data_IF_776417435032
#
_entry.id   IF_776417435032
#
_cell.length_a   1.000
_cell.length_b   1.000
_cell.length_c   1.000
_cell.angle_alpha   90.00
_cell.angle_beta   90.00
_cell.angle_gamma   90.00
#
_symmetry.space_group_name_H-M   'P 1'
#
loop_
_entity.id
_entity.type
_entity.pdbx_description
1 polymer ?
#
# COMPACT_ATOMS: atom_id res chain seq x y z
N UNK A 1 -27.86 -7.48 -1.92
CA UNK A 1 -27.66 -7.11 -3.11
C UNK A 1 -28.87 -7.41 -3.97
N UNK A 2 -29.55 -6.26 -4.63
CA UNK A 2 -30.90 -6.56 -5.04
C UNK A 2 -30.78 -6.16 -7.00
N UNK A 3 -30.50 -7.30 -7.59
CA UNK A 3 -30.12 -7.16 -9.01
C UNK A 3 -30.73 -8.85 -9.05
N UNK A 4 -31.61 -8.61 -10.33
CA UNK A 4 -31.99 -9.88 -10.73
C UNK A 4 -31.25 -10.82 -11.41
N UNK A 5 -31.29 -12.16 -11.72
CA UNK A 5 -30.27 -12.67 -12.46
C UNK A 5 -30.26 -12.36 -13.68
N UNK A 6 -31.31 -11.88 -14.71
CA UNK A 6 -31.44 -11.20 -15.83
C UNK A 6 -30.18 -9.98 -15.88
N UNK A 7 -30.35 -9.30 -14.78
CA UNK A 7 -29.56 -8.00 -14.84
C UNK A 7 -27.96 -8.44 -14.73
N UNK A 8 -27.98 -9.24 -14.07
CA UNK A 8 -26.38 -9.85 -14.03
C UNK A 8 -26.22 -10.75 -15.22
N UNK A 9 -26.97 -11.32 -16.14
CA UNK A 9 -26.54 -12.05 -17.21
C UNK A 9 -26.64 -11.17 -18.38
N UNK A 10 -27.02 -10.10 -18.13
CA UNK A 10 -26.74 -8.85 -19.02
C UNK A 10 -25.56 -7.80 -18.74
N UNK A 11 -24.99 -7.63 -17.84
CA UNK A 11 -24.01 -6.57 -17.14
C UNK A 11 -22.49 -7.80 -17.57
N UNK A 12 -22.96 -9.00 -16.91
CA UNK A 12 -22.00 -10.17 -17.37
C UNK A 12 -21.80 -10.15 -19.20
N UNK A 13 -22.37 -10.45 -19.82
CA UNK A 13 -22.85 -10.57 -21.50
C UNK A 13 -21.80 -9.52 -21.90
N UNK A 14 -22.03 -8.28 -21.17
CA UNK A 14 -21.81 -6.96 -22.12
C UNK A 14 -20.21 -5.99 -21.31
N UNK A 15 -19.73 -6.73 -20.15
CA UNK A 15 -18.69 -5.92 -19.70
C UNK A 15 -18.34 -6.75 -18.50
N UNK A 16 -18.20 -7.70 -18.79
CA UNK A 16 -17.67 -8.76 -17.88
C UNK A 16 -16.29 -9.04 -18.68
N UNK A 17 -15.28 -9.77 -17.95
CA UNK A 17 -13.68 -10.15 -18.31
C UNK A 17 -13.36 -10.90 -19.69
N UNK A 18 -12.46 -9.98 -20.71
CA UNK A 18 -12.23 -10.59 -21.73
C UNK A 18 -12.93 -9.63 -23.10
N UNK A 19 -13.78 -8.29 -22.40
CA UNK A 19 -13.96 -7.82 -23.65
C UNK A 19 -12.99 -6.57 -23.35
N UNK A 20 -12.42 -6.29 -25.02
CA UNK A 20 -11.38 -5.37 -25.39
C UNK A 20 -12.57 -4.22 -25.23
N UNK A 21 -11.51 -3.32 -24.65
CA UNK A 21 -11.91 -1.74 -24.58
C UNK A 21 -12.33 -0.97 -25.40
N UNK A 22 -11.87 -1.37 -27.17
CA UNK A 22 -12.52 -1.23 -28.05
C UNK A 22 -13.60 -1.82 -28.72
N UNK A 23 -14.45 -2.24 -28.16
CA UNK A 23 -15.40 -3.32 -27.92
C UNK A 23 -16.78 -2.96 -26.96
N UNK A 24 -16.25 -2.21 -25.72
CA UNK A 24 -16.98 -1.13 -25.02
C UNK A 24 -18.10 -0.56 -25.37
N UNK A 25 -19.60 -0.31 -25.41
CA UNK A 25 -20.28 0.73 -26.11
C UNK A 25 -21.04 1.25 -25.12
N UNK A 26 -21.12 2.38 -25.00
CA UNK A 26 -21.61 3.20 -24.06
C UNK A 26 -23.06 3.17 -24.15
N UNK A 27 -23.34 3.14 -25.60
CA UNK A 27 -24.87 3.51 -25.43
C UNK A 27 -25.70 2.00 -24.59
N UNK A 28 -24.93 0.73 -24.74
CA UNK A 28 -25.36 -0.45 -23.66
C UNK A 28 -25.15 -0.09 -22.18
N UNK A 29 -24.14 0.56 -21.97
CA UNK A 29 -24.37 0.89 -20.43
C UNK A 29 -25.44 2.03 -19.94
N UNK A 30 -25.31 3.04 -21.19
CA UNK A 30 -26.72 3.76 -20.40
C UNK A 30 -27.91 3.09 -20.39
N UNK A 31 -27.96 1.76 -20.72
CA UNK A 31 -29.34 0.95 -20.30
C UNK A 31 -29.35 0.58 -18.76
N UNK A 32 -28.24 0.75 -17.88
CA UNK A 32 -28.09 0.64 -16.82
C UNK A 32 -28.98 1.61 -16.22
N UNK A 33 -29.76 1.46 -15.20
CA UNK A 33 -30.99 2.27 -14.63
C UNK A 33 -30.88 2.25 -13.20
N UNK A 34 -29.63 1.58 -12.38
CA UNK A 34 -30.17 1.19 -10.69
C UNK A 34 -29.00 1.59 -10.28
N UNK A 35 -28.60 2.04 -8.73
CA UNK A 35 -27.07 2.01 -8.31
C UNK A 35 -26.87 0.30 -7.63
N UNK A 36 -27.27 -0.47 -7.76
CA UNK A 36 -27.33 -1.92 -7.71
C UNK A 36 -26.64 -2.34 -8.72
N UNK A 37 -27.32 -2.38 -10.04
CA UNK A 37 -26.34 -2.44 -11.36
C UNK A 37 -25.16 -2.15 -11.53
N UNK A 38 -24.67 -0.70 -11.31
CA UNK A 38 -23.29 -0.10 -11.74
C UNK A 38 -22.65 -0.43 -10.24
N UNK A 39 -23.04 -0.95 -9.28
CA UNK A 39 -22.60 -1.34 -7.90
C UNK A 39 -21.86 -2.60 -8.84
N UNK A 40 -23.05 -3.81 -8.62
CA UNK A 40 -22.31 -5.46 -9.16
C UNK A 40 -21.26 -5.13 -10.17
N UNK A 41 -21.79 -4.11 -11.76
CA UNK A 41 -20.61 -4.08 -12.53
C UNK A 41 -19.09 -3.12 -11.79
N UNK A 42 -19.22 -2.47 -10.60
CA UNK A 42 -17.84 -2.05 -10.05
C UNK A 42 -17.44 -2.95 -9.22
N UNK A 43 -18.03 -4.06 -8.95
CA UNK A 43 -16.97 -5.44 -8.62
C UNK A 43 -16.97 -6.57 -8.98
N UNK A 44 -17.10 -6.73 -9.89
CA UNK A 44 -16.78 -7.54 -10.98
C UNK A 44 -16.12 -7.49 -12.24
N UNK A 45 -15.63 -5.99 -12.22
CA UNK A 45 -14.91 -4.90 -13.31
C UNK A 45 -13.40 -5.70 -12.57
N UNK A 46 -12.42 -6.54 -13.69
CA UNK A 46 -11.56 -6.82 -13.57
C UNK A 46 -10.68 -5.66 -14.10
N UNK A 47 -9.80 -4.84 -13.05
CA UNK A 47 -9.02 -3.63 -13.30
C UNK A 47 -7.80 -3.65 -14.30
N UNK A 48 -7.55 -4.92 -14.65
CA UNK A 48 -6.65 -5.35 -15.95
C UNK A 48 -7.22 -5.01 -17.07
N UNK A 49 -8.31 -4.88 -17.41
CA UNK A 49 -9.11 -4.53 -18.81
C UNK A 49 -9.30 -3.08 -18.69
N UNK A 50 -8.44 -2.35 -17.53
CA UNK A 50 -8.41 -0.75 -17.34
C UNK A 50 -9.87 -0.27 -17.32
N UNK A 51 -9.68 0.98 -16.80
CA UNK A 51 -10.81 1.90 -15.99
C UNK A 51 -12.00 2.28 -16.70
N UNK A 52 -12.05 2.19 -17.72
CA UNK A 52 -12.94 3.04 -18.98
C UNK A 52 -14.73 2.69 -18.54
N UNK A 53 -14.78 1.32 -17.94
CA UNK A 53 -16.17 1.26 -17.59
C UNK A 53 -16.30 2.03 -16.28
N UNK A 54 -15.47 1.83 -14.96
CA UNK A 54 -15.82 2.71 -13.97
C UNK A 54 -15.90 4.02 -14.29
N UNK A 55 -14.92 4.58 -15.27
CA UNK A 55 -15.06 5.96 -15.74
C UNK A 55 -17.02 6.36 -16.04
N UNK A 56 -17.52 5.69 -16.74
CA UNK A 56 -18.47 5.60 -17.14
C UNK A 56 -19.74 5.80 -15.61
N UNK A 57 -19.09 4.48 -14.54
CA UNK A 57 -19.80 4.48 -13.36
C UNK A 57 -19.56 5.72 -12.38
N UNK A 58 -18.90 6.47 -12.75
CA UNK A 58 -18.21 7.63 -11.58
C UNK A 58 -19.02 8.83 -12.22
N UNK A 59 -18.85 8.83 -13.74
CA UNK A 59 -19.67 9.82 -14.02
C UNK A 59 -21.48 9.95 -14.40
N UNK A 60 -21.60 8.38 -13.48
CA UNK A 60 -22.92 8.38 -13.95
C UNK A 60 -24.18 8.82 -12.50
N UNK A 61 -25.22 9.83 -12.84
CA UNK A 61 -25.99 10.69 -11.63
C UNK A 61 -26.68 9.49 -11.01
N UNK A 62 -26.50 8.29 -11.68
CA UNK A 62 -27.23 7.02 -10.82
C UNK A 62 -26.27 5.67 -9.70
N UNK A 63 -25.18 6.86 -10.24
CA UNK A 63 -24.07 5.99 -8.89
C UNK A 63 -23.95 6.67 -7.21
N UNK A 64 -24.03 5.41 -6.67
CA UNK A 64 -24.07 5.90 -5.06
C UNK A 64 -22.93 6.03 -4.72
N UNK A 65 -23.14 6.74 -3.25
CA UNK A 65 -21.65 7.60 -2.94
C UNK A 65 -21.04 6.63 -2.05
N UNK A 66 -21.71 5.06 -1.85
CA UNK A 66 -21.01 3.81 -1.65
C UNK A 66 -20.05 3.50 -2.39
N UNK A 67 -20.40 3.18 -3.62
CA UNK A 67 -19.97 3.02 -4.87
C UNK A 67 -18.87 3.57 -5.69
N UNK A 68 -19.03 4.59 -5.51
CA UNK A 68 -17.79 6.04 -5.97
C UNK A 68 -16.66 5.87 -4.87
N UNK A 69 -17.22 5.93 -3.81
CA UNK A 69 -15.86 5.76 -2.59
C UNK A 69 -14.88 4.64 -2.26
N UNK A 70 -16.06 3.09 -2.58
CA UNK A 70 -15.12 2.05 -3.07
C UNK A 70 -14.11 2.45 -4.20
N UNK A 71 -14.55 2.70 -5.41
CA UNK A 71 -13.87 2.92 -6.73
C UNK A 71 -12.73 3.89 -6.28
N UNK A 72 -13.03 4.81 -5.50
CA UNK A 72 -11.84 6.14 -4.74
C UNK A 72 -10.62 5.19 -4.33
N UNK A 73 -11.15 4.18 -3.39
CA UNK A 73 -9.92 3.88 -2.57
C UNK A 73 -9.07 2.44 -3.31
N UNK A 74 -10.15 1.76 -4.42
CA UNK A 74 -9.44 1.00 -5.22
C UNK A 74 -8.38 1.04 -5.93
N UNK A 75 -8.73 2.53 -6.27
CA UNK A 75 -7.59 2.92 -7.36
C UNK A 75 -6.27 3.67 -6.68
N UNK A 76 -6.37 3.36 -5.51
CA UNK A 76 -4.96 3.67 -4.83
C UNK A 76 -4.61 5.32 -4.85
N UNK A 77 -5.62 6.03 -4.17
CA UNK A 77 -5.45 7.60 -4.53
C UNK A 77 -3.74 8.28 -3.99
N UNK A 78 -3.42 7.42 -3.00
CA UNK A 78 -2.12 7.59 -2.53
C UNK A 78 -1.10 6.98 -3.52
N UNK A 79 -0.94 6.69 -4.30
CA UNK A 79 -0.39 6.51 -5.62
C UNK A 79 0.08 7.67 -6.47
N UNK A 80 -0.83 8.77 -6.42
CA UNK A 80 -0.95 9.77 -7.10
C UNK A 80 -0.91 11.10 -6.28
N UNK A 81 -0.17 11.14 -4.96
CA UNK A 81 -0.70 12.42 -3.70
C UNK A 81 0.60 12.85 -4.69
N UNK A 82 1.72 13.07 -5.17
CA UNK A 82 2.77 12.92 -5.76
C UNK A 82 2.26 13.95 -7.14
N UNK A 83 1.77 13.47 -7.85
CA UNK A 83 0.77 14.17 -9.50
C UNK A 83 0.23 14.88 -8.93
N UNK A 84 0.42 16.45 -9.74
CA UNK A 84 -0.46 17.89 -9.75
C UNK A 84 -2.12 17.66 -10.24
N UNK A 85 -3.00 17.97 -10.00
CA UNK A 85 -4.15 17.26 -10.51
C UNK A 85 -4.90 18.00 -11.31
N UNK A 86 -3.75 19.21 -12.01
CA UNK A 86 -4.40 19.64 -13.38
C UNK A 86 -3.21 19.07 -14.57
N UNK A 87 -2.55 17.87 -14.54
CA UNK A 87 -1.54 17.66 -15.51
C UNK A 87 -2.40 16.02 -15.95
N UNK A 88 -1.80 15.70 -17.00
CA UNK A 88 -2.47 14.66 -17.68
C UNK A 88 -0.96 13.50 -17.69
N UNK A 89 -1.13 12.24 -17.24
CA UNK A 89 0.24 11.18 -17.17
C UNK A 89 0.44 11.14 -18.40
N UNK A 90 1.83 10.51 -18.26
CA UNK A 90 2.34 9.81 -20.37
C UNK A 90 1.50 8.11 -20.43
N UNK A 91 1.95 7.35 -19.02
CA UNK A 91 1.08 6.18 -19.24
C UNK A 91 -0.26 6.40 -19.30
N UNK A 92 -0.70 5.76 -20.65
CA UNK A 92 -2.55 5.42 -20.23
C UNK A 92 -2.77 5.10 -19.27
N UNK A 93 -2.58 3.91 -18.79
CA UNK A 93 -3.44 2.95 -18.05
C UNK A 93 -3.68 3.76 -16.31
N UNK A 94 -2.19 4.31 -16.24
CA UNK A 94 -2.38 5.33 -14.92
C UNK A 94 -2.94 6.80 -15.20
N UNK A 95 -2.73 7.38 -16.46
CA UNK A 95 -3.66 8.49 -16.72
C UNK A 95 -5.45 7.74 -16.58
N UNK A 96 -5.33 7.27 -17.05
CA UNK A 96 -6.65 6.58 -17.04
C UNK A 96 -7.59 6.95 -15.29
N UNK A 97 -6.55 5.66 -14.42
CA UNK A 97 -6.61 5.83 -13.25
C UNK A 97 -6.76 7.57 -12.56
N UNK A 98 -5.71 7.83 -13.04
CA UNK A 98 -5.83 9.33 -12.44
C UNK A 98 -6.92 9.87 -12.68
N UNK A 99 -7.54 10.00 -13.83
CA UNK A 99 -8.76 10.67 -14.28
C UNK A 99 -10.14 10.09 -13.58
N UNK A 100 -10.11 9.05 -13.30
CA UNK A 100 -11.20 8.18 -12.48
C UNK A 100 -10.56 9.01 -11.20
N UNK A 101 -9.92 8.96 -10.51
CA UNK A 101 -9.59 9.76 -9.08
C UNK A 101 -9.91 11.39 -9.22
N UNK A 102 -9.53 11.81 -10.18
CA UNK A 102 -10.12 13.31 -10.42
C UNK A 102 -11.76 13.62 -10.07
N UNK A 103 -11.95 12.57 -11.73
CA UNK A 103 -13.46 12.94 -11.58
C UNK A 103 -14.23 12.55 -10.32
N UNK A 104 -14.15 11.64 -9.15
CA UNK A 104 -14.60 11.49 -8.21
C UNK A 104 -13.98 12.34 -6.89
N UNK A 105 -12.97 13.07 -6.89
CA UNK A 105 -12.25 14.04 -6.39
C UNK A 105 -13.27 15.45 -5.72
N UNK A 106 -13.73 15.65 -7.65
CA UNK A 106 -14.54 16.65 -7.87
C UNK A 106 -16.19 16.12 -7.49
N UNK A 107 -17.02 15.39 -8.00
CA UNK A 107 -18.09 15.02 -8.21
C UNK A 107 -18.59 14.59 -6.69
N UNK A 108 -16.98 13.90 -5.54
CA UNK A 108 -17.94 13.53 -4.30
C UNK A 108 -18.24 14.43 -3.37
N UNK A 109 -17.80 15.58 -2.83
CA UNK A 109 -17.72 16.77 -2.38
C UNK A 109 -18.68 17.72 -2.47
N UNK A 110 -19.21 17.72 -3.65
CA UNK A 110 -20.38 18.20 -4.66
C UNK A 110 -22.06 17.55 -4.53
N UNK A 111 -21.69 16.54 -3.56
CA UNK A 111 -22.94 15.58 -3.26
C UNK A 111 -23.38 15.37 -4.67
N UNK A 112 -22.72 15.18 -5.84
CA UNK A 112 -23.28 14.29 -7.29
C UNK A 112 -24.02 12.93 -6.72
N UNK A 113 -23.52 12.28 -5.70
CA UNK A 113 -23.79 10.82 -5.97
C UNK A 113 -25.17 10.63 -5.37
N UNK A 114 -25.71 9.43 -5.51
CA UNK A 114 -26.92 9.27 -4.80
C UNK A 114 -26.46 8.48 -3.30
N UNK A 115 -27.26 9.26 -2.47
CA UNK A 115 -27.23 8.38 -0.87
C UNK A 115 -28.36 7.11 -1.25
N UNK A 116 -27.77 6.22 -0.26
CA UNK A 116 -28.03 4.48 -0.45
C UNK A 116 -28.23 4.16 0.86
N UNK A 117 -28.83 3.42 1.27
CA UNK A 117 -28.76 2.62 2.36
C UNK A 117 -27.41 1.42 2.36
N UNK A 118 -26.97 1.12 1.49
CA UNK A 118 -25.50 0.88 1.31
C UNK A 118 -24.65 1.34 2.01
N UNK A 119 -23.68 0.63 2.80
CA UNK A 119 -22.46 1.19 3.25
C UNK A 119 -21.15 0.72 2.66
N UNK A 120 -20.13 1.52 3.13
CA UNK A 120 -18.33 1.59 2.64
C UNK A 120 -17.60 2.13 3.70
N UNK A 121 -16.94 0.80 4.56
CA UNK A 121 -15.93 1.39 5.23
C UNK A 121 -14.34 1.58 4.76
N UNK A 122 -13.83 2.67 4.48
CA UNK A 122 -12.96 3.10 3.84
C UNK A 122 -11.24 2.54 4.77
N UNK A 123 -11.55 2.47 6.21
CA UNK A 123 -10.73 2.20 6.79
C UNK A 123 -9.75 1.49 6.90
N UNK A 124 -9.76 0.29 6.41
CA UNK A 124 -9.06 -0.49 5.79
C UNK A 124 -8.08 -0.33 4.52
N UNK A 125 -8.22 0.43 3.93
CA UNK A 125 -7.33 0.86 2.77
C UNK A 125 -6.71 2.50 3.02
N UNK A 126 -7.13 2.92 4.25
CA UNK A 126 -5.51 4.11 4.72
C UNK A 126 -5.45 3.36 5.72
N UNK A 127 -5.61 3.00 6.75
CA UNK A 127 -5.23 2.60 8.00
C UNK A 127 -3.67 1.43 7.66
N UNK A 128 -3.77 0.61 6.45
CA UNK A 128 -2.91 0.01 5.89
C UNK A 128 -1.75 0.81 5.38
N UNK A 129 -1.85 2.21 5.41
CA UNK A 129 -1.04 3.24 4.71
C UNK A 129 -0.04 3.06 5.70
N UNK A 130 1.61 2.86 5.22
CA UNK A 130 2.79 3.23 5.99
C UNK A 130 3.06 4.49 6.01
N UNK A 131 3.24 5.37 7.31
CA UNK A 131 3.71 6.97 7.33
C UNK A 131 5.08 6.34 7.47
N UNK A 132 6.41 6.60 7.00
CA UNK A 132 7.52 6.17 7.03
C UNK A 132 8.38 7.75 7.56
N UNK A 133 8.49 7.58 8.91
CA UNK A 133 8.76 9.04 9.61
C UNK A 133 10.50 9.63 9.51
N UNK A 134 10.26 11.07 9.12
CA UNK A 134 11.41 11.49 8.96
C UNK A 134 12.74 11.27 9.18
N UNK A 135 12.70 10.88 10.79
CA UNK A 135 13.97 10.52 12.30
C UNK A 135 14.13 9.41 11.46
N UNK A 136 13.32 7.94 11.05
CA UNK A 136 13.91 6.79 10.80
C UNK A 136 15.07 6.86 9.76
N UNK A 137 15.09 7.64 8.95
CA UNK A 137 16.12 8.24 7.78
C UNK A 137 17.27 9.10 8.76
N UNK A 138 17.42 9.03 9.55
CA UNK A 138 18.59 9.33 10.02
C UNK A 138 19.42 8.53 10.83
N UNK A 139 20.93 8.99 11.29
CA UNK A 139 21.89 8.01 11.84
C UNK A 139 21.32 8.08 13.36
N UNK A 140 21.69 6.93 13.96
CA UNK A 140 20.67 6.53 15.27
C UNK A 140 22.10 6.81 16.21
N UNK A 141 21.75 7.08 17.10
CA UNK A 141 22.82 7.09 18.38
C UNK A 141 23.70 6.13 18.44
N UNK A 142 24.97 5.83 18.96
CA UNK A 142 25.32 5.07 19.64
C UNK A 142 26.82 4.77 18.89
N UNK A 143 27.82 3.80 19.07
CA UNK A 143 29.20 3.18 18.46
C UNK A 143 29.03 2.99 17.54
N UNK A 144 29.83 3.76 15.86
CA UNK A 144 29.78 3.14 14.88
C UNK A 144 29.82 1.60 14.37
N UNK A 145 29.34 1.48 13.38
CA UNK A 145 28.83 -0.15 13.01
C UNK A 145 30.06 0.01 12.02
N UNK A 146 30.40 -1.26 12.33
CA UNK A 146 30.92 -2.55 10.86
C UNK A 146 30.50 -3.72 10.38
N UNK A 147 30.80 -3.72 9.26
CA UNK A 147 30.45 -5.30 8.37
C UNK A 147 31.63 -5.88 8.45
N UNK A 148 31.38 -7.04 8.95
CA UNK A 148 32.42 -8.19 8.90
C UNK A 148 32.13 -9.45 8.26
N UNK A 149 30.85 -9.94 8.56
CA UNK A 149 30.84 -10.92 7.58
C UNK A 149 30.31 -10.99 6.64
N UNK A 150 31.10 -11.53 5.38
CA UNK A 150 31.26 -11.58 3.75
C UNK A 150 29.46 -11.73 3.50
N UNK A 151 28.90 -11.56 2.25
CA UNK A 151 27.45 -12.20 1.52
C UNK A 151 27.70 -13.78 1.86
N UNK A 152 28.70 -14.09 0.89
CA UNK A 152 28.96 -15.83 0.77
C UNK A 152 28.86 -16.60 2.03
N UNK A 153 29.10 -16.40 3.27
CA UNK A 153 29.02 -16.29 4.76
C UNK A 153 27.91 -17.17 5.27
N UNK A 154 27.02 -16.02 4.75
CA UNK A 154 25.39 -15.96 5.33
C UNK A 154 24.80 -16.76 3.81
N UNK A 155 24.65 -16.70 2.64
CA UNK A 155 24.13 -17.37 1.47
C UNK A 155 23.55 -18.64 1.56
N UNK A 156 24.46 -19.39 2.47
CA UNK A 156 24.37 -20.77 2.90
C UNK A 156 23.26 -21.22 4.17
N UNK A 157 22.97 -20.09 4.56
CA UNK A 157 22.30 -20.32 5.57
C UNK A 157 20.49 -20.69 5.25
N UNK A 158 20.22 -21.86 5.94
CA UNK A 158 18.89 -21.94 5.56
C UNK A 158 18.14 -21.42 7.29
N UNK A 159 16.55 -21.89 6.85
CA UNK A 159 16.09 -21.51 8.24
C UNK A 159 16.19 -21.87 9.67
N UNK A 160 17.13 -23.00 9.55
CA UNK A 160 17.24 -23.39 10.90
C UNK A 160 19.19 -23.00 11.48
N UNK A 161 19.44 -22.59 10.73
CA UNK A 161 20.83 -21.62 10.59
C UNK A 161 20.91 -20.05 11.12
N UNK A 162 19.82 -19.60 9.88
CA UNK A 162 19.61 -18.12 10.39
C UNK A 162 19.63 -18.19 12.22
N UNK A 163 18.12 -18.99 12.48
CA UNK A 163 17.33 -19.21 13.97
C UNK A 163 18.71 -19.27 14.98
N UNK A 164 19.09 -20.50 14.50
CA UNK A 164 20.50 -20.84 15.57
C UNK A 164 21.80 -19.44 15.55
N UNK A 165 21.89 -19.10 14.47
CA UNK A 165 23.28 -17.74 14.17
C UNK A 165 22.61 -16.35 15.06
N UNK A 166 21.11 -16.56 14.97
CA UNK A 166 20.58 -14.92 15.62
C UNK A 166 20.59 -15.17 17.32
N UNK A 167 20.32 -16.61 17.43
CA UNK A 167 20.04 -16.82 19.26
C UNK A 167 21.35 -16.92 19.67
N UNK A 168 22.28 -17.37 18.63
CA UNK A 168 23.37 -17.75 19.29
C UNK A 168 24.74 -16.27 19.52
N UNK A 169 23.90 -15.24 18.97
CA UNK A 169 24.95 -13.68 18.86
C UNK A 169 25.05 -13.57 20.35
N UNK A 170 26.55 -12.74 20.41
CA UNK A 170 26.95 -12.80 22.01
C UNK A 170 26.66 -11.37 22.11
N UNK A 171 27.14 -10.63 21.11
CA UNK A 171 27.00 -9.21 21.06
C UNK A 171 26.26 -8.57 20.40
N UNK A 172 26.19 -7.12 20.66
CA UNK A 172 25.03 -6.20 19.65
C UNK A 172 25.39 -6.39 18.36
N UNK A 173 27.11 -6.03 18.08
CA UNK A 173 27.60 -6.00 16.68
C UNK A 173 27.40 -6.98 15.94
N UNK A 174 27.74 -8.33 16.35
CA UNK A 174 27.43 -9.19 15.80
C UNK A 174 25.77 -9.67 15.47
N UNK A 175 25.12 -9.47 16.44
CA UNK A 175 23.50 -9.53 15.94
C UNK A 175 23.45 -8.17 14.60
N UNK A 176 24.04 -7.13 14.31
CA UNK A 176 23.95 -6.41 13.54
C UNK A 176 24.46 -6.67 12.29
N UNK A 177 25.42 -7.23 12.09
CA UNK A 177 25.97 -8.20 11.32
C UNK A 177 25.31 -9.38 11.00
N UNK A 178 24.48 -10.33 11.54
CA UNK A 178 23.46 -10.78 10.85
C UNK A 178 22.01 -10.10 10.11
N UNK A 179 21.39 -9.35 11.05
CA UNK A 179 21.00 -8.24 10.64
C UNK A 179 20.78 -7.61 9.26
N UNK A 180 22.33 -7.08 9.03
CA UNK A 180 22.62 -6.44 7.41
C UNK A 180 22.03 -7.30 6.21
N UNK A 181 22.33 -8.77 6.50
CA UNK A 181 21.84 -9.79 5.28
C UNK A 181 20.84 -10.04 5.12
N UNK A 182 19.81 -9.45 5.75
CA UNK A 182 18.21 -10.01 6.35
C UNK A 182 17.73 -9.71 5.17
N UNK A 183 16.90 -10.72 4.63
CA UNK A 183 15.95 -10.57 3.14
C UNK A 183 14.32 -11.01 3.31
N UNK A 184 14.25 -11.94 4.95
CA UNK A 184 12.76 -12.44 4.93
C UNK A 184 12.39 -11.44 6.24
N UNK A 185 10.66 -11.75 6.38
CA UNK A 185 10.44 -11.71 7.83
C UNK A 185 10.25 -12.19 8.71
N UNK A 186 10.37 -13.21 8.66
CA UNK A 186 10.46 -14.36 9.76
C UNK A 186 11.62 -13.98 10.60
N UNK A 187 13.14 -13.77 10.37
CA UNK A 187 14.42 -13.47 10.49
C UNK A 187 14.16 -12.13 11.17
N UNK A 188 13.53 -10.61 10.66
CA UNK A 188 13.12 -9.75 11.27
C UNK A 188 12.74 -9.71 12.84
N UNK A 189 11.41 -10.96 12.81
CA UNK A 189 10.76 -10.88 14.13
C UNK A 189 11.76 -11.70 14.96
N UNK A 190 12.43 -12.51 14.51
CA UNK A 190 13.72 -13.18 15.63
C UNK A 190 14.47 -12.06 16.06
N UNK A 191 15.13 -10.89 15.18
CA UNK A 191 16.31 -10.22 15.81
C UNK A 191 15.37 -9.04 16.72
N UNK A 192 14.76 -8.65 16.25
CA UNK A 192 13.28 -7.61 16.85
C UNK A 192 13.06 -8.20 18.38
N UNK A 193 12.55 -9.13 18.37
CA UNK A 193 13.11 -10.15 20.28
C UNK A 193 14.07 -10.32 20.61
N UNK A 194 15.28 -10.17 19.99
CA UNK A 194 16.72 -10.77 20.83
C UNK A 194 16.61 -9.66 21.65
N UNK A 195 17.34 -10.22 22.81
CA UNK A 195 18.08 -9.08 23.97
C UNK A 195 19.05 -8.07 23.56
N UNK A 196 19.85 -8.58 22.57
CA UNK A 196 20.77 -7.48 22.49
C UNK A 196 20.36 -6.56 20.93
N UNK A 197 18.94 -6.62 20.40
CA UNK A 197 18.57 -5.90 19.47
C UNK A 197 18.50 -4.51 20.35
N UNK A 198 18.99 -3.64 19.29
CA UNK A 198 19.34 -2.26 19.78
C UNK A 198 18.40 -1.16 18.88
N UNK A 199 18.27 -0.18 18.87
CA UNK A 199 17.91 1.70 17.92
C UNK A 199 18.52 1.15 16.52
N UNK A 200 19.60 0.86 16.51
CA UNK A 200 20.47 1.19 15.58
C UNK A 200 19.93 -0.31 14.86
N UNK A 201 20.00 -1.76 15.29
CA UNK A 201 19.39 -2.82 14.30
C UNK A 201 17.65 -2.94 14.09
N UNK A 202 17.25 -2.07 15.41
CA UNK A 202 15.72 -2.03 14.78
C UNK A 202 15.61 -0.97 13.85
N UNK A 203 16.61 -0.07 13.58
CA UNK A 203 16.26 0.77 12.36
C UNK A 203 16.91 0.19 10.86
N UNK A 204 17.89 -0.31 10.78
CA UNK A 204 18.49 -1.37 9.76
C UNK A 204 17.37 -2.45 9.44
N UNK A 205 17.17 -3.34 10.26
CA UNK A 205 15.83 -4.29 10.40
C UNK A 205 14.34 -3.59 9.60
N UNK A 206 13.98 -2.50 9.79
CA UNK A 206 13.21 -1.54 9.45
C UNK A 206 13.21 -1.35 7.57
N UNK A 207 14.72 -0.82 7.59
CA UNK A 207 14.22 -0.58 6.25
C UNK A 207 15.35 -1.95 5.49
N UNK A 208 15.77 -3.26 5.91
CA UNK A 208 15.71 -4.28 5.26
C UNK A 208 14.16 -5.12 4.72
N UNK A 209 12.86 -4.37 5.93
CA UNK A 209 11.84 -5.17 5.21
C UNK A 209 11.09 -4.21 4.61
N UNK A 210 11.72 -2.85 4.19
CA UNK A 210 10.71 -1.55 3.89
C UNK A 210 11.13 -2.39 2.14
N UNK A 211 12.85 -2.44 2.02
CA UNK A 211 12.54 -2.46 0.64
C UNK A 211 13.33 -3.77 0.25
N UNK A 212 13.07 -5.08 0.80
CA UNK A 212 13.72 -6.53 0.83
C UNK A 212 12.38 -7.16 0.58
N UNK A 213 11.42 -6.63 1.65
CA UNK A 213 10.40 -7.42 1.90
C UNK A 213 8.98 -6.75 1.46
N UNK A 214 9.08 -5.79 0.48
CA UNK A 214 7.79 -4.79 0.59
C UNK A 214 6.76 -6.12 -0.33
N UNK A 215 6.91 -6.87 -1.15
CA UNK A 215 5.92 -7.83 -1.13
C UNK A 215 4.94 -8.65 -0.42
N UNK A 216 5.37 -8.65 0.80
CA UNK A 216 4.83 -9.48 1.60
C UNK A 216 3.65 -8.85 2.36
N UNK A 217 2.72 -9.72 2.92
CA UNK A 217 1.24 -8.88 3.06
C UNK A 217 1.45 -8.01 4.76
N UNK A 218 2.29 -8.54 5.68
CA UNK A 218 2.38 -8.51 6.86
C UNK A 218 3.43 -7.25 7.24
N UNK A 219 4.28 -7.03 6.13
CA UNK A 219 5.52 -6.32 5.81
C UNK A 219 5.38 -4.94 6.74
N UNK A 220 3.86 -4.07 6.12
CA UNK A 220 3.66 -2.79 6.43
C UNK A 220 2.71 -2.76 8.48
N UNK A 221 3.16 -3.67 8.57
CA UNK A 221 2.20 -3.60 10.21
C UNK A 221 3.33 -4.24 11.00
N UNK A 222 4.50 -4.95 10.70
CA UNK A 222 6.01 -4.83 11.16
C UNK A 222 6.49 -3.14 11.23
N UNK A 223 6.74 -2.78 10.36
CA UNK A 223 6.89 -1.66 9.84
C UNK A 223 6.21 -0.85 11.03
N UNK A 224 5.36 -0.64 11.09
CA UNK A 224 4.56 0.31 11.98
C UNK A 224 4.85 0.07 13.42
N UNK A 225 5.22 -1.79 13.76
CA UNK A 225 5.67 -1.93 15.14
C UNK A 225 7.22 -1.43 15.78
N UNK A 226 8.18 -1.58 14.85
CA UNK A 226 8.92 -1.23 14.90
C UNK A 226 9.13 0.53 15.23
N UNK A 227 8.51 1.34 14.18
CA UNK A 227 8.11 2.94 14.48
C UNK A 227 7.79 2.87 15.60
N UNK A 228 6.75 2.19 16.39
CA UNK A 228 6.15 2.20 17.68
C UNK A 228 7.13 1.60 18.65
N UNK A 229 7.72 0.80 18.90
CA UNK A 229 8.73 0.44 19.45
C UNK A 229 9.57 1.01 20.18
N UNK A 230 10.48 1.74 18.62
CA UNK A 230 11.73 3.12 18.79
C UNK A 230 10.92 4.10 19.54
N UNK A 231 9.79 4.52 19.20
CA UNK A 231 9.25 5.88 19.73
C UNK A 231 8.83 5.60 21.46
N UNK A 232 8.38 4.15 22.00
CA UNK A 232 8.26 3.99 23.32
C UNK A 232 9.74 3.80 24.17
N UNK A 233 11.04 3.63 23.05
CA UNK A 233 12.58 3.44 23.91
C UNK A 233 12.31 1.87 24.10
N UNK A 234 11.45 1.21 23.33
CA UNK A 234 11.30 -0.57 23.94
C UNK A 234 13.21 -0.63 23.71
N UNK A 235 14.18 -0.42 22.72
CA UNK A 235 15.32 -0.56 22.34
C UNK A 235 16.72 0.24 23.06
N UNK A 236 17.48 -0.29 23.53
CA UNK A 236 18.71 0.97 23.99
C UNK A 236 19.31 1.12 22.57
N UNK A 237 20.19 2.28 22.88
CA UNK A 237 20.83 2.84 22.11
C UNK A 237 22.82 2.51 22.11
N UNK A 238 22.92 1.58 21.41
CA UNK A 238 24.11 1.01 21.31
C UNK A 238 25.01 1.05 20.08
N UNK A 239 24.50 0.61 19.24
CA UNK A 239 25.19 1.00 18.03
C UNK A 239 24.80 2.05 16.99
N UNK A 240 25.50 2.92 15.71
CA UNK A 240 24.92 4.07 15.38
C UNK A 240 25.17 2.95 13.98
N UNK A 241 23.50 3.16 13.63
CA UNK A 241 23.57 3.01 12.38
C UNK A 241 22.97 3.90 10.97
N UNK A 242 23.98 4.26 9.86
CA UNK A 242 23.06 5.04 8.97
C UNK A 242 22.27 4.83 7.96
N UNK A 243 21.07 5.10 7.89
CA UNK A 243 20.47 4.52 6.33
C UNK A 243 20.49 5.56 5.17
N UNK A 244 21.72 6.27 4.91
CA UNK A 244 22.33 7.24 4.39
C UNK A 244 23.24 6.48 3.38
N UNK A 245 23.57 5.84 4.14
CA UNK A 245 24.96 5.13 3.70
C UNK A 245 25.02 3.82 3.21
N UNK A 246 23.93 3.28 3.69
CA UNK A 246 23.23 1.97 3.11
C UNK A 246 23.07 1.89 1.99
N UNK A 247 23.64 0.88 1.06
CA UNK A 247 23.41 1.32 -0.66
C UNK A 247 22.01 0.56 -0.71
N UNK A 248 21.32 -1.08 0.31
CA UNK A 248 20.40 -1.19 -0.16
C UNK A 248 19.12 -0.24 0.11
N UNK A 249 19.45 0.56 0.85
CA UNK A 249 18.51 1.58 1.17
C UNK A 249 17.78 3.10 0.13
N UNK A 250 16.73 2.42 -0.41
CA UNK A 250 15.89 3.43 -1.69
C UNK A 250 14.76 4.07 -1.08
N UNK A 251 15.44 4.93 -0.15
CA UNK A 251 13.99 5.54 0.30
C UNK A 251 14.32 7.32 -0.36
N UNK A 252 13.13 7.37 -1.00
CA UNK A 252 12.94 8.73 -1.91
C UNK A 252 11.43 9.24 -0.90
N UNK A 253 11.13 10.07 -0.26
CA UNK A 253 10.25 10.70 0.26
C UNK A 253 9.28 11.12 -0.59
N UNK A 254 8.40 11.08 -0.85
CA UNK A 254 6.89 11.04 -1.58
C UNK A 254 6.64 12.93 -0.78
N UNK A 255 7.04 13.64 -2.35
CA UNK A 255 6.57 14.94 -2.03
C UNK A 255 4.91 15.17 -1.98
N UNK A 256 4.07 14.92 -1.48
CA UNK A 256 2.55 15.21 -1.43
C UNK A 256 2.16 16.54 -1.96
N UNK A 257 1.15 16.74 -3.01
CA UNK A 257 1.11 17.86 -3.67
C UNK A 257 -0.41 18.32 -3.35
N UNK A 258 -1.28 16.99 -2.88
CA UNK A 258 -2.47 17.19 -2.64
C UNK A 258 -3.04 16.08 -1.60
N UNK A 259 -3.56 16.59 -0.49
CA UNK A 259 -4.40 15.67 0.59
C UNK A 259 -5.28 15.29 0.30
N UNK A 260 -5.67 13.79 0.66
CA UNK A 260 -6.89 13.09 0.25
C UNK A 260 -8.01 13.85 1.10
N UNK A 261 -9.22 14.15 1.03
CA UNK A 261 -10.16 14.79 1.96
C UNK A 261 -10.59 14.13 3.19
N UNK A 262 -11.11 14.91 4.13
CA UNK A 262 -11.60 13.90 5.30
C UNK A 262 -12.93 12.71 5.32
N UNK A 263 -13.47 13.50 4.24
CA UNK A 263 -14.82 12.99 3.84
C UNK A 263 -14.56 11.47 3.51
N UNK A 264 -13.66 11.79 2.51
CA UNK A 264 -13.60 10.05 1.99
C UNK A 264 -13.02 9.13 3.18
N UNK A 265 -12.40 9.44 4.51
CA UNK A 265 -12.34 8.84 4.78
C UNK A 265 -13.56 8.37 6.08
N UNK A 266 -14.34 8.37 6.54
CA UNK A 266 -16.06 8.55 6.74
C UNK A 266 -16.49 7.43 6.10
N UNK A 267 -17.04 6.14 6.87
CA UNK A 267 -17.90 5.24 6.63
C UNK A 267 -19.01 6.25 6.30
N UNK A 268 -19.58 5.73 5.05
CA UNK A 268 -21.32 5.95 4.64
C UNK A 268 -21.51 4.61 5.13
#
# INVERSE_FOLDING_TARGET
MNITNQQQDFINTYFHEGIPQSELDESIFRELKTTEELHYLATHHNWDNGVKVLQWIVESPICSEATALELFWLAQPQDFQQCKLNITLQDEYLNGVFTLLKTILKNYPDSFYQKTSRRFDPAPFYENELTVPDWIFQKTSGEDTYIYYEEDEIEGWFDADWKSNIQRAESTIELFNIAWFLDEPEQAALILEHPLCDTGIAVLVFWRLYNECAVYTETNGKLKEIIHNILNNAYPEVLSYDPKMDEKVDYKKKKIVWEIPEIFRETI
#
